data_IF_766302711125
#
_entry.id   IF_766302711125
#
_cell.length_a   1.000
_cell.length_b   1.000
_cell.length_c   1.000
_cell.angle_alpha   90.00
_cell.angle_beta   90.00
_cell.angle_gamma   90.00
#
_symmetry.space_group_name_H-M   'P 1'
#
loop_
_entity.id
_entity.type
_entity.pdbx_description
1 polymer ?
#
# COMPACT_ATOMS: atom_id res chain seq x y z
N UNK A 1 0.18 19.75 5.84
CA UNK A 1 -0.74 18.20 5.02
C UNK A 1 -0.49 17.03 4.86
N UNK A 2 -0.85 16.15 5.76
CA UNK A 2 -0.79 15.17 6.21
C UNK A 2 -0.88 13.93 5.15
N UNK A 3 0.12 13.20 4.32
CA UNK A 3 -0.11 12.02 3.57
C UNK A 3 0.64 10.40 4.34
N UNK A 4 0.50 9.75 3.84
CA UNK A 4 0.43 8.18 4.28
C UNK A 4 0.91 7.84 2.78
N UNK A 5 2.66 6.98 3.06
CA UNK A 5 3.21 5.98 2.46
C UNK A 5 2.47 5.42 1.81
N UNK A 6 2.22 5.02 0.58
CA UNK A 6 1.48 3.46 0.41
C UNK A 6 2.00 2.07 0.05
N UNK A 7 3.85 2.03 0.36
CA UNK A 7 4.90 1.36 0.62
C UNK A 7 6.49 1.55 1.09
N UNK A 8 6.63 0.64 1.90
CA UNK A 8 8.11 1.11 2.72
C UNK A 8 9.14 1.60 1.34
N UNK A 9 9.48 2.69 1.71
CA UNK A 9 10.14 3.54 0.73
C UNK A 9 11.44 4.35 1.57
N UNK A 10 12.40 4.43 0.61
CA UNK A 10 13.90 5.49 1.62
C UNK A 10 13.02 6.67 0.10
N UNK A 11 13.11 7.48 0.95
CA UNK A 11 12.51 9.72 0.62
C UNK A 11 14.10 10.47 1.55
N UNK A 12 14.28 10.85 0.26
CA UNK A 12 15.69 12.13 1.06
C UNK A 12 14.49 13.19 1.45
N UNK A 13 14.89 13.27 2.56
CA UNK A 13 14.61 14.65 3.02
C UNK A 13 15.23 15.83 2.52
N UNK A 14 14.72 17.05 2.99
CA UNK A 14 15.36 18.04 2.91
C UNK A 14 16.67 18.42 3.43
N UNK A 15 16.69 17.92 4.07
CA UNK A 15 18.38 17.89 4.95
C UNK A 15 19.01 16.46 4.19
N UNK A 16 18.94 16.41 3.09
CA UNK A 16 19.55 15.18 2.39
C UNK A 16 19.85 14.13 2.98
N UNK A 17 19.28 13.55 3.64
CA UNK A 17 19.34 12.22 4.74
C UNK A 17 18.24 11.67 4.42
N UNK A 18 18.52 9.93 3.30
CA UNK A 18 17.56 9.08 3.19
C UNK A 18 16.53 8.72 4.37
N UNK A 19 15.35 9.29 4.65
CA UNK A 19 14.26 8.73 5.63
C UNK A 19 13.97 7.52 5.30
N UNK A 20 13.49 6.36 6.24
CA UNK A 20 13.13 5.19 6.08
C UNK A 20 11.18 5.95 6.03
N UNK A 21 10.31 5.60 5.04
CA UNK A 21 9.14 5.58 5.49
C UNK A 21 7.88 3.93 5.24
N UNK A 22 7.24 3.38 6.41
CA UNK A 22 6.83 2.51 5.74
C UNK A 22 5.48 2.57 5.52
N UNK A 23 5.26 1.31 4.79
CA UNK A 23 3.47 1.74 4.38
C UNK A 23 3.15 2.07 5.72
N UNK A 24 1.84 2.82 5.73
CA UNK A 24 0.87 3.21 6.60
C UNK A 24 1.41 4.92 7.56
N UNK A 25 2.91 5.37 7.53
CA UNK A 25 3.60 5.95 8.00
C UNK A 25 2.60 7.17 7.64
N UNK A 26 2.56 7.90 8.41
CA UNK A 26 1.76 9.34 8.47
C UNK A 26 2.74 10.82 8.36
N UNK A 27 3.14 11.63 7.17
CA UNK A 27 3.86 12.36 7.04
C UNK A 27 2.95 13.72 7.45
N UNK A 28 3.45 14.72 7.44
CA UNK A 28 2.95 15.83 7.24
C UNK A 28 4.31 16.82 6.06
N UNK A 29 3.82 17.32 5.12
CA UNK A 29 4.33 18.14 3.98
C UNK A 29 3.63 19.25 4.00
N UNK A 30 4.36 20.33 3.83
CA UNK A 30 3.87 21.98 3.64
C UNK A 30 3.05 21.46 2.07
N UNK A 31 2.21 22.15 2.13
CA UNK A 31 1.04 22.16 0.72
C UNK A 31 1.51 22.72 -0.43
N UNK A 32 2.96 23.20 -0.37
CA UNK A 32 3.43 23.61 -2.06
C UNK A 32 4.58 22.22 -1.96
N UNK A 33 4.94 21.70 -1.27
CA UNK A 33 6.00 20.35 -1.18
C UNK A 33 5.75 19.06 -2.33
N UNK A 34 6.96 19.16 -3.02
CA UNK A 34 6.75 18.05 -3.91
C UNK A 34 6.90 16.73 -3.46
N UNK A 35 6.00 16.13 -3.15
CA UNK A 35 5.27 14.99 -2.35
C UNK A 35 5.47 13.59 -3.59
N UNK A 36 6.36 12.77 -3.75
CA UNK A 36 6.57 11.35 -4.12
C UNK A 36 5.34 10.89 -4.69
N UNK A 37 4.96 10.29 -5.36
CA UNK A 37 4.09 9.44 -6.11
C UNK A 37 3.53 8.59 -5.11
N UNK A 38 4.41 7.68 -4.25
CA UNK A 38 4.45 6.83 -3.72
C UNK A 38 3.36 7.47 -1.91
N UNK A 39 3.23 8.49 -2.17
CA UNK A 39 2.46 9.53 -0.84
C UNK A 39 1.59 9.95 -1.00
N UNK A 40 0.17 9.23 -0.46
CA UNK A 40 -1.13 9.66 -0.45
C UNK A 40 -1.66 10.53 0.71
N UNK A 41 -2.82 11.57 0.07
CA UNK A 41 -3.44 12.55 1.02
C UNK A 41 -4.07 11.49 1.72
N UNK A 42 -3.89 11.99 3.30
CA UNK A 42 -4.89 11.41 4.48
C UNK A 42 -5.90 12.08 4.46
N UNK A 43 -6.03 13.32 4.03
CA UNK A 43 -7.58 14.02 4.03
C UNK A 43 -8.35 13.28 2.74
N UNK A 44 -9.59 12.41 2.71
CA UNK A 44 -10.61 12.38 2.14
C UNK A 44 -10.98 11.92 0.85
N UNK A 45 -10.44 11.07 0.80
CA UNK A 45 -11.20 9.84 -0.52
C UNK A 45 -10.36 8.39 -0.23
N UNK A 46 -11.16 7.47 0.01
CA UNK A 46 -11.26 5.87 -0.17
C UNK A 46 -11.15 5.94 -1.65
N UNK A 47 -10.33 5.38 -2.29
CA UNK A 47 -9.87 4.81 -3.38
C UNK A 47 -8.47 4.33 -3.62
N UNK A 48 -8.04 3.34 -2.90
CA UNK A 48 -6.97 2.80 -3.69
C UNK A 48 -6.71 1.62 -2.52
N UNK A 49 -7.34 0.12 -2.96
CA UNK A 49 -7.34 -0.87 -1.59
C UNK A 49 -5.90 -1.28 -1.79
N UNK A 50 -5.02 -1.56 -0.48
CA UNK A 50 -3.82 -1.83 -0.44
C UNK A 50 -3.70 -3.14 -1.53
N UNK A 51 -2.45 -2.81 -1.90
CA UNK A 51 -2.67 -4.53 -3.04
C UNK A 51 -3.19 -5.93 -2.05
N UNK A 52 -2.19 -6.02 -0.74
CA UNK A 52 -3.41 -6.80 0.19
C UNK A 52 -4.65 -6.72 0.07
N UNK A 53 -5.44 -6.01 0.10
CA UNK A 53 -6.49 -5.84 0.47
C UNK A 53 -7.18 -6.20 -1.14
N UNK A 54 -6.52 -5.75 -1.93
CA UNK A 54 -6.94 -6.12 -3.37
C UNK A 54 -6.87 -7.32 -3.99
N UNK A 55 -5.80 -8.34 -3.67
CA UNK A 55 -5.79 -9.81 -3.74
C UNK A 55 -6.82 -10.45 -2.80
N UNK A 56 -6.80 -9.96 -1.16
CA UNK A 56 -8.14 -10.92 -0.19
C UNK A 56 -9.17 -10.29 -1.45
N UNK A 57 -9.84 -9.21 -1.50
CA UNK A 57 -10.96 -9.15 -2.22
C UNK A 57 -10.96 -10.01 -3.18
N UNK A 58 -10.26 -9.88 -4.44
CA UNK A 58 -9.64 -10.76 -5.28
C UNK A 58 -10.12 -12.58 -5.02
N UNK A 59 -9.77 -12.77 -4.03
CA UNK A 59 -9.71 -14.44 -3.42
C UNK A 59 -10.91 -14.65 -2.87
N UNK A 60 -11.53 -13.50 -2.28
CA UNK A 60 -13.30 -13.70 -1.58
C UNK A 60 -14.12 -14.01 -2.85
N UNK A 61 -13.70 -13.11 -3.91
CA UNK A 61 -14.57 -13.16 -5.17
C UNK A 61 -14.11 -14.75 -5.71
N UNK A 62 -13.17 -15.54 -5.50
CA UNK A 62 -13.05 -16.87 -6.00
C UNK A 62 -13.39 -17.73 -5.10
N UNK A 63 -13.82 -17.47 -4.10
CA UNK A 63 -14.14 -18.08 -3.00
C UNK A 63 -13.48 -19.19 -2.35
N UNK A 64 -12.14 -18.99 -2.36
CA UNK A 64 -10.51 -18.86 -1.67
C UNK A 64 -10.73 -18.10 -0.04
N UNK A 65 -10.66 -18.98 0.96
CA UNK A 65 -10.16 -18.42 1.83
C UNK A 65 -8.86 -18.19 1.99
N UNK A 66 -8.79 -16.73 2.84
CA UNK A 66 -7.17 -16.95 2.83
C UNK A 66 -6.45 -16.20 4.33
N UNK A 67 -5.54 -16.81 5.12
CA UNK A 67 -5.55 -16.38 6.32
C UNK A 67 -5.19 -15.13 6.66
N UNK A 68 -6.13 -14.21 7.30
CA UNK A 68 -5.53 -13.00 7.55
C UNK A 68 -4.12 -12.20 7.20
N UNK A 69 -3.61 -12.99 7.96
CA UNK A 69 -2.20 -12.90 7.95
C UNK A 69 -1.22 -13.30 6.97
N UNK A 70 -1.94 -14.08 5.53
CA UNK A 70 -0.82 -14.43 4.22
C UNK A 70 -0.33 -13.09 3.66
N UNK A 71 1.02 -13.54 3.75
CA UNK A 71 1.59 -12.52 2.41
C UNK A 71 0.98 -12.30 1.17
N UNK A 72 1.64 -11.06 0.82
CA UNK A 72 1.17 -10.75 -0.74
C UNK A 72 1.51 -11.84 -1.76
N UNK A 73 2.62 -12.17 -1.48
CA UNK A 73 3.31 -13.27 -2.32
C UNK A 73 2.27 -14.59 -2.58
N UNK A 74 1.66 -15.22 -1.40
CA UNK A 74 0.84 -16.30 -0.98
C UNK A 74 -0.25 -16.27 -1.73
N UNK A 75 -0.85 -14.79 -1.34
CA UNK A 75 -2.20 -14.21 -2.26
C UNK A 75 -2.06 -14.43 -3.43
N UNK A 76 -1.26 -13.86 -4.11
CA UNK A 76 -0.79 -13.99 -5.56
C UNK A 76 -0.49 -15.19 -6.28
N UNK A 77 -0.52 -15.96 -5.25
CA UNK A 77 0.16 -17.84 -6.04
C UNK A 77 -1.07 -18.29 -5.41
N UNK A 78 -2.53 -17.58 -4.53
CA UNK A 78 -3.46 -18.70 -4.76
C UNK A 78 -4.62 -18.16 -5.69
N UNK A 79 -4.53 -16.92 -5.72
CA UNK A 79 -5.41 -16.05 -7.23
C UNK A 79 -5.04 -17.01 -8.65
N UNK A 80 -3.92 -17.37 -8.82
CA UNK A 80 -3.51 -17.83 -9.92
C UNK A 80 -3.86 -19.31 -9.90
N UNK A 81 -3.88 -19.88 -9.01
CA UNK A 81 -4.29 -21.43 -8.79
C UNK A 81 -5.60 -21.51 -9.08
N UNK A 82 -6.04 -20.49 -8.81
CA UNK A 82 -7.71 -20.22 -8.63
C UNK A 82 -8.37 -20.25 -10.30
N UNK A 83 -7.67 -19.60 -10.70
CA UNK A 83 -7.80 -18.74 -12.13
C UNK A 83 -7.12 -20.01 -13.02
N UNK A 84 -6.45 -20.71 -12.65
CA UNK A 84 -5.92 -21.65 -13.61
C UNK A 84 -6.94 -23.28 -13.71
N UNK A 85 -8.21 -23.05 -12.47
CA UNK A 85 -8.86 -24.25 -12.46
C UNK A 85 -10.22 -23.92 -13.11
#
# INVERSE_FOLDING_TARGET
MKYICKKDCYVKNPQGIFQLFKAGDVVDYSDKADVCEHFKRADGKRDEPDEKEKLKSQLKELGESVPANASVATLRKKIKEAQEK
#
